data_IF_825868562055
#
_entry.id   IF_825868562055
#
_cell.length_a   1.000
_cell.length_b   1.000
_cell.length_c   1.000
_cell.angle_alpha   90.00
_cell.angle_beta   90.00
_cell.angle_gamma   90.00
#
_symmetry.space_group_name_H-M   'P 1'
#
loop_
_entity.id
_entity.type
_entity.pdbx_description
1 polymer ?
#
# COMPACT_ATOMS: atom_id res chain seq x y z
N UNK A 1 -39.10 -44.17 32.98
CA UNK A 1 -38.11 -43.00 33.04
C UNK A 1 -36.89 -42.84 32.38
N UNK A 2 -37.00 -41.68 31.64
CA UNK A 2 -37.45 -41.01 30.76
C UNK A 2 -36.45 -40.43 28.97
N UNK A 3 -37.39 -40.96 27.94
CA UNK A 3 -36.57 -40.91 26.90
C UNK A 3 -36.25 -39.38 26.44
N UNK A 4 -35.08 -39.02 26.43
CA UNK A 4 -34.21 -37.89 26.41
C UNK A 4 -32.66 -38.29 26.05
N UNK A 5 -32.18 -38.15 25.26
CA UNK A 5 -31.18 -37.99 24.70
C UNK A 5 -30.12 -39.45 24.05
N UNK A 6 -30.78 -39.45 22.37
CA UNK A 6 -30.02 -40.20 21.75
C UNK A 6 -29.82 -39.45 20.55
N UNK A 7 -29.10 -37.98 20.97
CA UNK A 7 -28.66 -37.11 19.96
C UNK A 7 -27.65 -37.84 19.17
N UNK A 8 -28.26 -37.91 17.79
CA UNK A 8 -27.17 -38.62 16.35
C UNK A 8 -25.71 -38.08 17.06
N UNK A 9 -24.81 -39.29 16.78
CA UNK A 9 -23.31 -38.93 17.44
C UNK A 9 -22.73 -38.07 15.81
N UNK A 10 -23.30 -37.95 14.92
CA UNK A 10 -23.20 -37.24 13.94
C UNK A 10 -23.37 -36.28 13.94
N UNK A 11 -24.32 -35.77 14.45
CA UNK A 11 -25.12 -33.72 15.08
C UNK A 11 -23.66 -33.59 16.51
N UNK A 12 -23.42 -34.41 16.84
CA UNK A 12 -22.54 -33.96 17.75
C UNK A 12 -21.11 -33.61 17.79
N UNK A 13 -20.61 -34.00 16.44
CA UNK A 13 -19.16 -33.35 15.82
C UNK A 13 -18.78 -32.20 15.52
N UNK A 14 -18.13 -31.09 15.83
CA UNK A 14 -18.36 -30.18 15.13
C UNK A 14 -16.25 -30.11 15.04
N UNK A 15 -16.23 -29.40 14.19
CA UNK A 15 -14.96 -28.64 14.14
C UNK A 15 -14.25 -27.79 15.70
N UNK A 16 -13.18 -28.34 16.11
CA UNK A 16 -13.04 -27.14 17.21
C UNK A 16 -11.94 -26.58 17.06
N UNK A 17 -10.91 -26.82 16.43
CA UNK A 17 -9.63 -25.98 16.03
C UNK A 17 -9.79 -25.72 14.33
N UNK A 18 -10.29 -25.10 13.74
CA UNK A 18 -10.60 -24.98 12.25
C UNK A 18 -9.26 -23.92 11.75
N UNK A 19 -8.41 -23.92 12.33
CA UNK A 19 -7.48 -22.77 12.45
C UNK A 19 -5.96 -23.64 12.23
N UNK A 20 -5.99 -24.72 12.84
CA UNK A 20 -5.03 -25.58 12.61
C UNK A 20 -4.85 -26.85 11.27
N UNK A 21 -6.41 -26.37 10.71
CA UNK A 21 -6.66 -27.00 9.07
C UNK A 21 -4.87 -27.34 8.45
N UNK A 22 -3.78 -26.37 8.32
CA UNK A 22 -2.87 -26.98 7.50
C UNK A 22 -1.38 -26.99 8.49
N UNK A 23 -1.65 -27.03 9.91
CA UNK A 23 -0.83 -27.52 10.55
C UNK A 23 -0.66 -28.80 11.16
N UNK A 24 -0.50 -29.67 9.92
CA UNK A 24 -0.50 -31.38 9.78
C UNK A 24 0.89 -31.37 10.51
N UNK A 25 0.42 -32.43 11.96
CA UNK A 25 1.09 -32.72 12.71
C UNK A 25 1.41 -34.87 12.61
N UNK A 26 1.95 -34.95 12.88
CA UNK A 26 2.34 -36.75 12.93
C UNK A 26 1.26 -37.33 14.09
N UNK A 27 2.11 -38.89 14.23
CA UNK A 27 1.85 -39.09 15.37
C UNK A 27 2.80 -38.76 16.72
N UNK A 28 3.85 -38.69 16.41
CA UNK A 28 5.04 -37.87 17.56
C UNK A 28 4.93 -36.84 17.57
N UNK A 29 3.79 -35.53 17.41
CA UNK A 29 3.65 -34.30 17.34
C UNK A 29 4.35 -33.28 16.62
N UNK A 30 5.28 -34.13 15.62
CA UNK A 30 5.90 -33.02 14.36
C UNK A 30 5.15 -32.42 13.58
N UNK A 31 5.49 -31.57 12.96
CA UNK A 31 4.65 -30.87 11.76
C UNK A 31 5.58 -31.46 10.57
N UNK A 32 4.65 -31.95 9.67
CA UNK A 32 4.41 -32.06 8.18
C UNK A 32 3.97 -31.84 7.36
N UNK A 33 4.78 -31.40 6.44
CA UNK A 33 4.38 -30.15 5.36
C UNK A 33 2.75 -31.02 4.58
N UNK A 34 2.42 -30.17 4.09
CA UNK A 34 0.96 -30.78 3.67
C UNK A 34 1.18 -31.44 2.55
N UNK A 35 1.70 -31.27 1.48
CA UNK A 35 2.14 -32.09 -0.10
C UNK A 35 2.67 -33.20 0.27
N UNK A 36 3.81 -33.55 1.43
CA UNK A 36 4.59 -34.76 1.89
C UNK A 36 3.74 -35.64 2.88
N UNK A 37 2.32 -35.01 3.19
CA UNK A 37 1.57 -35.31 4.37
C UNK A 37 0.57 -37.29 3.36
N UNK A 38 0.84 -37.98 3.58
CA UNK A 38 -0.53 -39.30 3.34
C UNK A 38 -1.24 -38.72 3.38
N UNK A 39 -2.60 -39.40 2.70
CA UNK A 39 -3.78 -39.24 2.95
C UNK A 39 -4.27 -40.08 3.99
N UNK A 40 -4.20 -41.13 4.83
CA UNK A 40 -4.02 -41.89 6.14
C UNK A 40 -3.56 -40.61 7.23
N UNK A 41 -2.14 -40.25 7.45
CA UNK A 41 -2.03 -38.79 8.08
C UNK A 41 -2.92 -37.98 8.57
N UNK A 42 -3.64 -37.50 6.93
CA UNK A 42 -4.17 -36.25 6.72
C UNK A 42 -4.95 -36.56 7.35
N UNK A 43 -6.01 -37.44 7.13
CA UNK A 43 -7.44 -38.40 8.05
C UNK A 43 -6.56 -37.92 9.10
N UNK A 44 -6.59 -38.82 9.72
CA UNK A 44 -6.60 -39.15 11.14
C UNK A 44 -5.83 -37.61 12.03
N UNK A 45 -5.18 -36.77 11.26
CA UNK A 45 -4.82 -35.34 11.94
C UNK A 45 -6.22 -34.80 12.04
N UNK A 46 -6.88 -35.41 10.66
CA UNK A 46 -8.45 -34.11 10.74
C UNK A 46 -9.11 -34.43 11.73
N UNK A 47 -9.55 -36.23 11.39
CA UNK A 47 -10.37 -36.54 12.55
C UNK A 47 -9.74 -35.86 14.11
N UNK A 48 -9.37 -36.35 14.60
CA UNK A 48 -8.61 -36.60 15.77
C UNK A 48 -8.29 -35.31 16.50
N UNK A 49 -7.77 -33.95 15.83
CA UNK A 49 -7.49 -32.80 16.04
C UNK A 49 -8.10 -31.59 15.22
N UNK A 50 -8.38 -31.87 14.73
CA UNK A 50 -9.61 -31.02 14.22
C UNK A 50 -11.02 -30.70 14.38
N UNK A 51 -11.62 -32.24 14.84
CA UNK A 51 -12.74 -32.39 15.60
C UNK A 51 -12.53 -32.82 16.72
N UNK A 52 -13.86 -32.69 17.54
CA UNK A 52 -14.32 -33.06 19.18
C UNK A 52 -14.52 -35.08 18.57
N UNK A 53 -14.00 -35.56 17.78
CA UNK A 53 -13.90 -36.81 17.42
C UNK A 53 -13.64 -37.43 18.83
N UNK A 54 -12.70 -37.28 19.25
CA UNK A 54 -12.55 -38.23 20.56
C UNK A 54 -13.05 -37.79 21.91
N UNK A 55 -13.64 -36.80 22.00
CA UNK A 55 -14.65 -36.43 22.81
C UNK A 55 -15.84 -36.80 22.80
N UNK A 56 -16.56 -36.93 21.75
CA UNK A 56 -17.80 -37.67 21.49
C UNK A 56 -17.74 -38.71 21.55
N UNK A 57 -16.42 -40.02 21.41
CA UNK A 57 -16.31 -41.25 21.51
C UNK A 57 -16.54 -41.02 22.89
N UNK A 58 -15.55 -40.59 23.99
CA UNK A 58 -15.20 -40.99 25.43
C UNK A 58 -16.61 -40.60 26.24
N UNK A 59 -17.39 -39.58 25.97
CA UNK A 59 -18.57 -39.33 26.17
C UNK A 59 -19.41 -40.40 26.18
N UNK A 60 -19.82 -41.48 24.88
CA UNK A 60 -20.50 -42.45 24.85
C UNK A 60 -20.16 -43.61 25.57
N UNK A 61 -18.94 -43.65 25.59
CA UNK A 61 -18.23 -44.79 26.01
C UNK A 61 -18.67 -44.27 27.70
N UNK A 62 -18.45 -43.45 28.19
CA UNK A 62 -18.68 -42.96 29.69
C UNK A 62 -20.27 -43.27 29.78
N UNK A 63 -21.31 -42.84 29.00
CA UNK A 63 -22.33 -43.25 29.47
C UNK A 63 -22.87 -44.84 29.37
N UNK A 64 -22.38 -45.24 28.74
CA UNK A 64 -23.46 -46.59 27.90
C UNK A 64 -22.03 -47.97 28.29
N UNK A 65 -21.02 -47.81 28.87
CA UNK A 65 -19.80 -48.62 29.04
C UNK A 65 -19.10 -49.34 27.91
N UNK A 66 -19.24 -49.26 26.69
CA UNK A 66 -18.78 -49.54 25.28
C UNK A 66 -19.15 -48.69 24.21
N UNK A 67 -18.65 -49.43 23.20
CA UNK A 67 -18.73 -48.45 21.75
C UNK A 67 -18.97 -49.30 20.86
N UNK A 68 -20.11 -48.66 19.99
CA UNK A 68 -20.74 -50.17 19.04
C UNK A 68 -19.70 -49.45 17.81
N UNK A 69 -19.36 -50.76 16.46
CA UNK A 69 -18.91 -50.20 15.34
C UNK A 69 -19.46 -49.03 14.55
N UNK A 70 -21.28 -49.17 14.69
CA UNK A 70 -22.00 -48.10 14.19
C UNK A 70 -21.76 -47.42 14.49
N UNK A 71 -21.92 -46.95 15.70
CA UNK A 71 -21.56 -45.27 16.07
C UNK A 71 -20.00 -45.18 15.84
N UNK A 72 -19.15 -45.78 15.98
CA UNK A 72 -17.70 -45.66 15.44
C UNK A 72 -17.42 -44.55 13.88
N UNK A 73 -18.63 -45.47 13.04
CA UNK A 73 -18.30 -45.79 11.76
C UNK A 73 -19.28 -44.52 11.52
N UNK A 74 -20.37 -43.99 12.31
CA UNK A 74 -21.24 -42.64 12.34
C UNK A 74 -19.99 -41.36 12.75
N UNK A 75 -19.38 -41.79 13.34
CA UNK A 75 -18.61 -40.68 14.34
C UNK A 75 -17.29 -40.19 13.13
N UNK A 76 -16.40 -41.52 12.38
CA UNK A 76 -16.01 -41.22 11.88
C UNK A 76 -15.91 -40.63 10.47
N UNK A 77 -17.62 -40.99 9.70
CA UNK A 77 -17.92 -39.68 8.62
C UNK A 77 -18.53 -38.64 8.65
N UNK A 78 -19.28 -38.52 9.86
CA UNK A 78 -18.98 -36.96 10.50
C UNK A 78 -18.18 -36.21 10.50
N UNK A 79 -16.96 -36.32 10.98
CA UNK A 79 -15.75 -35.59 11.15
C UNK A 79 -15.32 -35.58 10.06
N UNK A 80 -15.32 -36.63 9.11
CA UNK A 80 -14.71 -36.33 7.84
C UNK A 80 -15.56 -35.47 6.86
N UNK A 81 -17.20 -35.08 7.11
CA UNK A 81 -17.81 -34.29 6.44
C UNK A 81 -17.67 -33.38 6.95
N UNK A 82 -17.80 -32.80 8.38
CA UNK A 82 -17.09 -31.24 8.67
C UNK A 82 -15.91 -30.59 8.29
N UNK A 83 -14.91 -31.80 8.21
CA UNK A 83 -13.67 -31.39 7.47
C UNK A 83 -13.67 -31.10 5.74
N UNK A 84 -14.93 -32.09 5.42
CA UNK A 84 -14.96 -31.86 4.09
C UNK A 84 -15.91 -30.26 3.70
N UNK A 85 -16.66 -30.31 4.51
CA UNK A 85 -17.39 -28.66 4.30
C UNK A 85 -16.65 -27.86 4.71
N UNK A 86 -15.58 -27.60 5.23
CA UNK A 86 -14.65 -26.74 5.26
C UNK A 86 -13.83 -26.32 4.44
N UNK A 87 -12.94 -27.51 3.91
CA UNK A 87 -12.46 -27.28 2.66
C UNK A 87 -12.96 -26.71 1.85
N UNK A 88 -14.18 -27.07 1.44
CA UNK A 88 -15.64 -27.09 0.09
C UNK A 88 -15.59 -25.29 0.37
N UNK A 89 -15.73 -24.65 1.66
CA UNK A 89 -15.83 -23.19 2.37
C UNK A 89 -15.11 -22.49 1.82
N UNK A 90 -13.82 -23.16 2.36
CA UNK A 90 -11.93 -22.24 1.80
C UNK A 90 -11.94 -22.30 -0.07
N UNK A 91 -12.70 -23.37 -0.30
CA UNK A 91 -11.78 -23.00 -1.94
C UNK A 91 -13.27 -22.60 -2.79
N UNK A 92 -14.42 -22.55 -2.14
CA UNK A 92 -15.40 -21.53 -2.55
C UNK A 92 -14.97 -19.79 -2.57
N UNK A 93 -14.25 -19.78 -1.54
CA UNK A 93 -13.55 -18.31 -1.28
C UNK A 93 -12.45 -18.23 -2.13
N UNK A 94 -11.90 -18.64 -2.26
CA UNK A 94 -10.59 -18.72 -3.13
C UNK A 94 -11.16 -18.42 -4.85
N UNK A 95 -12.00 -19.60 -4.93
CA UNK A 95 -13.03 -18.80 -6.33
C UNK A 95 -13.58 -17.58 -6.49
N UNK A 96 -14.24 -16.92 -5.46
CA UNK A 96 -14.54 -15.89 -5.60
C UNK A 96 -14.20 -14.91 -5.33
N UNK A 97 -12.68 -15.09 -4.75
CA UNK A 97 -11.94 -13.85 -4.65
C UNK A 97 -11.06 -14.01 -5.63
N UNK A 98 -10.87 -14.67 -6.63
CA UNK A 98 -10.13 -15.15 -7.76
C UNK A 98 -10.68 -14.71 -9.12
N UNK A 99 -12.38 -14.54 -8.66
CA UNK A 99 -13.25 -14.19 -9.94
C UNK A 99 -13.34 -12.48 -9.48
N UNK A 100 -13.60 -12.36 -8.15
CA UNK A 100 -13.59 -10.80 -8.26
C UNK A 100 -12.13 -9.96 -8.41
N UNK A 101 -11.18 -10.52 -8.44
CA UNK A 101 -9.86 -9.86 -8.96
C UNK A 101 -9.89 -9.93 -10.20
N UNK A 102 -9.54 -10.90 -11.16
CA UNK A 102 -10.09 -11.23 -12.56
C UNK A 102 -11.36 -10.48 -13.37
N UNK A 103 -12.19 -9.98 -12.12
CA UNK A 103 -12.72 -8.62 -13.24
C UNK A 103 -12.60 -7.52 -13.27
N UNK A 104 -11.69 -7.21 -11.53
CA UNK A 104 -10.80 -5.82 -11.89
C UNK A 104 -9.73 -5.81 -12.70
N UNK A 105 -9.09 -6.80 -12.84
CA UNK A 105 -8.14 -6.71 -13.49
C UNK A 105 -8.47 -6.83 -15.02
N UNK A 106 -10.27 -7.58 -15.90
CA UNK A 106 -10.47 -7.24 -17.15
C UNK A 106 -10.73 -5.75 -17.45
N UNK A 107 -11.62 -5.48 -15.79
CA UNK A 107 -12.16 -4.02 -16.18
C UNK A 107 -10.39 -2.89 -16.32
N UNK A 108 -9.80 -3.26 -15.78
CA UNK A 108 -8.67 -2.23 -15.83
C UNK A 108 -7.91 -2.29 -17.67
N UNK A 109 -7.77 -3.53 -17.87
CA UNK A 109 -7.45 -3.88 -19.30
C UNK A 109 -8.47 -2.92 -20.57
N UNK A 110 -9.66 -3.79 -19.75
CA UNK A 110 -10.59 -2.75 -20.90
C UNK A 110 -10.51 -1.37 -20.72
N UNK A 111 -10.38 -0.77 -19.37
CA UNK A 111 -10.37 0.88 -19.12
C UNK A 111 -8.42 1.68 -19.99
N UNK A 112 -7.72 0.68 -19.97
CA UNK A 112 -6.65 0.75 -20.67
C UNK A 112 -6.17 0.16 -22.32
N UNK A 113 -7.49 -0.11 -22.78
CA UNK A 113 -7.84 -0.61 -24.20
C UNK A 113 -6.42 -1.82 -24.35
N UNK A 114 -5.79 -2.73 -23.70
CA UNK A 114 -5.15 -3.65 -23.96
C UNK A 114 -5.41 -4.69 -23.91
N UNK A 115 -5.06 -6.30 -24.52
CA UNK A 115 -5.54 -7.49 -24.74
C UNK A 115 -5.13 -8.33 -23.75
N UNK A 116 -3.62 -8.08 -23.07
CA UNK A 116 -3.03 -9.03 -22.26
C UNK A 116 -2.57 -8.09 -20.77
N UNK A 117 -2.31 -8.65 -19.79
CA UNK A 117 -1.91 -8.05 -18.64
C UNK A 117 -0.71 -7.58 -18.07
N UNK A 118 0.20 -7.97 -19.64
CA UNK A 118 1.68 -7.47 -19.47
C UNK A 118 1.29 -6.25 -20.12
N UNK A 119 0.80 -5.87 -21.15
CA UNK A 119 0.01 -4.96 -21.65
C UNK A 119 -0.01 -3.68 -20.59
N UNK A 120 -1.06 -4.29 -19.94
CA UNK A 120 -1.53 -3.26 -18.55
C UNK A 120 -0.41 -2.82 -17.69
N UNK A 121 0.41 -3.50 -17.53
CA UNK A 121 1.58 -3.45 -16.47
C UNK A 121 2.60 -2.41 -17.18
N UNK A 122 2.86 -2.67 -18.34
CA UNK A 122 3.50 -1.59 -19.02
C UNK A 122 2.95 -0.32 -19.29
N UNK A 123 1.35 -0.57 -19.49
CA UNK A 123 0.66 0.82 -19.33
C UNK A 123 0.80 1.80 -18.12
N UNK A 124 0.86 0.95 -16.84
CA UNK A 124 0.46 1.63 -15.88
C UNK A 124 2.22 2.03 -15.60
N UNK A 125 2.97 1.69 -15.54
CA UNK A 125 4.71 2.17 -15.30
C UNK A 125 4.78 3.54 -16.41
N UNK A 126 3.95 3.36 -17.45
CA UNK A 126 4.39 4.35 -17.94
C UNK A 126 3.54 5.88 -17.29
N UNK A 127 2.59 5.25 -16.99
CA UNK A 127 1.71 6.26 -16.63
C UNK A 127 2.56 7.27 -14.70
N UNK A 128 2.96 6.00 -14.12
CA UNK A 128 3.51 5.90 -13.22
C UNK A 128 4.65 7.07 -13.36
N UNK A 129 5.68 6.63 -14.26
CA UNK A 129 6.70 7.75 -14.51
C UNK A 129 6.21 9.24 -14.90
N UNK A 130 4.93 9.57 -15.70
CA UNK A 130 4.89 10.37 -15.95
C UNK A 130 4.34 11.26 -14.70
N UNK A 131 3.52 10.42 -13.85
CA UNK A 131 2.99 11.35 -12.50
C UNK A 131 4.26 11.89 -11.46
N UNK A 132 5.40 11.15 -11.56
CA UNK A 132 6.46 11.66 -11.12
C UNK A 132 7.18 13.54 -11.98
N UNK A 133 7.15 13.10 -13.19
CA UNK A 133 7.51 14.22 -13.99
C UNK A 133 6.18 14.77 -13.65
N UNK A 134 5.17 15.05 -13.54
CA UNK A 134 4.33 15.75 -13.13
C UNK A 134 4.13 16.96 -12.07
N UNK A 135 4.88 15.94 -11.07
CA UNK A 135 5.25 16.18 -9.48
C UNK A 135 6.34 17.14 -9.68
N UNK A 136 7.52 16.64 -10.46
CA UNK A 136 8.32 17.44 -10.44
C UNK A 136 8.40 18.96 -11.20
N UNK A 137 7.61 19.18 -12.15
CA UNK A 137 7.26 20.08 -12.70
C UNK A 137 6.32 21.24 -12.01
N UNK A 138 5.46 20.75 -11.03
CA UNK A 138 4.72 21.26 -10.29
C UNK A 138 5.34 21.59 -8.76
N UNK A 139 6.51 21.25 -8.61
CA UNK A 139 7.89 21.44 -7.90
C UNK A 139 8.23 22.76 -8.36
N UNK A 140 8.97 22.22 -9.33
CA UNK A 140 9.39 23.62 -9.90
C UNK A 140 8.83 24.85 -10.33
N UNK A 141 7.91 24.87 -10.25
CA UNK A 141 6.30 25.25 -10.38
C UNK A 141 6.37 26.57 -9.99
N UNK A 142 5.93 26.00 -8.13
CA UNK A 142 5.99 26.21 -6.80
C UNK A 142 6.82 27.00 -6.61
N UNK A 143 8.38 27.02 -7.06
CA UNK A 143 9.79 27.25 -6.42
C UNK A 143 9.89 28.79 -7.52
N UNK A 144 9.58 28.64 -8.43
CA UNK A 144 9.00 29.98 -9.05
C UNK A 144 8.20 30.87 -9.37
N UNK A 145 7.37 30.38 -8.36
CA UNK A 145 5.94 31.18 -7.43
C UNK A 145 7.21 32.13 -6.61
N UNK A 146 7.32 31.09 -5.59
CA UNK A 146 8.06 31.61 -4.40
C UNK A 146 9.31 32.61 -4.30
N UNK A 147 9.79 32.18 -5.83
CA UNK A 147 11.03 33.05 -5.70
C UNK A 147 10.34 34.48 -6.60
N UNK A 148 9.06 34.27 -6.93
CA UNK A 148 8.72 35.63 -8.01
C UNK A 148 8.12 36.69 -6.67
N UNK A 149 7.69 36.21 -5.73
CA UNK A 149 6.98 36.71 -4.48
C UNK A 149 8.02 37.54 -3.61
N UNK A 150 9.26 36.54 -3.57
CA UNK A 150 10.67 37.14 -2.93
C UNK A 150 10.94 38.18 -3.58
N UNK A 151 10.86 37.57 -4.67
CA UNK A 151 11.73 39.36 -5.59
C UNK A 151 10.65 40.43 -5.55
N UNK A 152 9.04 40.55 -5.45
CA UNK A 152 8.06 41.09 -4.80
C UNK A 152 8.79 41.67 -4.05
N UNK A 153 8.52 41.16 -3.12
CA UNK A 153 8.48 41.26 -1.26
C UNK A 153 10.15 42.32 -1.20
N UNK A 154 11.45 41.65 -1.71
CA UNK A 154 12.77 42.73 -2.16
C UNK A 154 12.97 43.91 -2.58
N UNK A 155 12.20 44.05 -3.98
CA UNK A 155 11.67 45.13 -4.80
C UNK A 155 10.88 46.21 -3.42
N UNK A 156 10.23 45.84 -2.57
CA UNK A 156 9.16 47.07 -1.99
C UNK A 156 10.33 47.26 -0.45
N UNK A 157 11.04 46.52 0.02
CA UNK A 157 11.64 46.87 0.64
C UNK A 157 12.95 47.59 0.64
N UNK A 158 13.74 47.43 -0.69
CA UNK A 158 14.65 48.46 -1.48
C UNK A 158 14.43 49.67 -1.74
N UNK A 159 12.80 49.89 -2.32
CA UNK A 159 12.16 51.36 -2.17
C UNK A 159 12.18 51.80 -1.15
N UNK A 160 11.99 50.79 0.45
CA UNK A 160 11.15 51.86 1.53
C UNK A 160 12.76 52.04 1.80
N UNK A 161 13.72 51.25 2.04
CA UNK A 161 15.31 51.76 2.00
C UNK A 161 15.27 52.89 2.12
N UNK A 162 15.71 53.05 0.52
CA UNK A 162 16.38 53.74 0.01
C UNK A 162 14.72 55.31 -0.04
N UNK A 163 14.25 55.37 0.37
CA UNK A 163 13.08 56.41 1.23
C UNK A 163 13.71 56.85 2.47
N UNK A 164 13.85 56.02 3.42
CA UNK A 164 14.50 55.86 4.42
C UNK A 164 15.40 56.64 4.70
N UNK A 165 16.54 56.08 3.75
CA UNK A 165 18.09 56.70 4.29
C UNK A 165 18.13 57.75 3.42
N UNK A 166 17.07 58.66 2.78
CA UNK A 166 16.88 59.90 2.29
C UNK A 166 18.23 59.77 0.92
N UNK A 167 17.70 58.94 0.17
CA UNK A 167 18.46 58.98 -0.87
C UNK A 167 17.86 59.69 -2.37
N UNK A 168 18.81 60.74 -2.77
CA UNK A 168 18.30 61.50 -3.65
C UNK A 168 17.26 60.78 -4.79
N UNK A 169 16.37 61.85 -5.53
CA UNK A 169 15.31 60.90 -5.83
C UNK A 169 15.59 60.61 -7.28
N UNK A 170 16.87 61.21 -7.90
CA UNK A 170 17.00 60.64 -8.87
C UNK A 170 17.59 59.62 -8.66
N UNK A 171 18.39 58.85 -8.19
CA UNK A 171 18.67 56.88 -7.93
C UNK A 171 17.73 56.76 -7.85
N UNK A 172 16.43 56.75 -6.61
CA UNK A 172 15.92 56.25 -6.52
C UNK A 172 15.18 55.76 -7.62
N UNK A 173 15.01 56.95 -8.99
CA UNK A 173 14.51 56.49 -10.26
C UNK A 173 15.02 55.61 -10.76
N UNK A 174 16.69 55.56 -11.17
CA UNK A 174 16.86 54.46 -11.46
C UNK A 174 17.23 53.27 -11.47
N UNK A 175 16.67 53.31 -9.44
CA UNK A 175 16.72 51.86 -8.84
C UNK A 175 15.43 51.04 -9.42
N UNK A 176 14.44 51.90 -9.43
CA UNK A 176 13.03 51.74 -9.54
C UNK A 176 12.77 50.85 -11.37
N UNK A 177 13.85 51.68 -12.09
CA UNK A 177 13.65 51.51 -13.91
C UNK A 177 14.61 50.24 -13.67
N UNK A 178 15.50 49.80 -12.94
CA UNK A 178 16.06 48.34 -12.91
C UNK A 178 15.12 47.46 -12.68
N UNK A 179 14.37 47.74 -11.34
CA UNK A 179 13.28 46.55 -10.94
C UNK A 179 11.96 46.53 -11.96
N UNK A 180 11.79 47.37 -12.91
CA UNK A 180 10.35 47.56 -13.37
C UNK A 180 10.70 46.37 -14.55
N UNK A 181 12.37 46.71 -15.09
CA UNK A 181 12.45 46.03 -16.35
C UNK A 181 12.31 44.51 -16.81
N UNK A 182 11.74 44.30 -17.04
CA UNK A 182 11.70 42.57 -18.12
C UNK A 182 12.78 41.40 -18.26
N UNK A 183 13.59 42.33 -18.88
CA UNK A 183 14.93 41.91 -19.97
C UNK A 183 15.67 41.63 -18.15
N UNK A 184 16.20 40.28 -18.30
CA UNK A 184 17.79 40.39 -17.40
C UNK A 184 19.25 41.29 -17.72
N UNK A 185 18.86 40.98 -19.54
CA UNK A 185 20.25 41.94 -20.09
C UNK A 185 19.98 43.29 -19.64
N UNK A 186 18.81 43.68 -19.84
CA UNK A 186 18.44 45.06 -19.62
C UNK A 186 18.75 45.74 -18.65
N UNK A 187 18.44 45.07 -17.27
CA UNK A 187 18.21 45.33 -16.20
C UNK A 187 20.05 45.35 -15.65
N UNK A 188 20.52 44.20 -16.29
CA UNK A 188 21.91 44.02 -15.77
C UNK A 188 23.16 45.51 -16.51
N UNK A 189 22.45 45.94 -17.72
CA UNK A 189 22.86 46.91 -17.91
C UNK A 189 23.04 48.49 -17.47
N UNK A 190 21.35 48.52 -16.88
CA UNK A 190 21.20 49.76 -15.99
C UNK A 190 21.78 49.35 -14.81
N UNK A 191 21.83 48.35 -14.05
CA UNK A 191 22.32 47.99 -13.16
C UNK A 191 24.44 48.39 -13.37
N UNK A 192 24.91 47.92 -14.21
CA UNK A 192 26.05 48.65 -14.69
C UNK A 192 26.30 49.88 -14.82
N UNK A 193 25.37 50.30 -15.18
CA UNK A 193 25.65 52.13 -15.27
C UNK A 193 25.38 52.96 -14.33
N UNK A 194 24.68 52.08 -13.23
CA UNK A 194 24.40 52.83 -11.64
C UNK A 194 25.45 52.72 -10.96
N UNK A 195 26.49 51.90 -11.13
CA UNK A 195 27.49 51.52 -10.37
C UNK A 195 28.81 51.47 -10.64
N UNK A 196 28.90 51.86 -12.51
CA UNK A 196 30.07 52.03 -12.84
C UNK A 196 30.28 50.55 -13.39
N UNK A 197 29.92 49.41 -13.32
CA UNK A 197 30.97 47.85 -13.50
C UNK A 197 30.44 47.39 -14.76
N UNK A 198 32.08 46.75 -14.75
CA UNK A 198 31.27 45.37 -16.10
C UNK A 198 30.41 44.54 -15.73
N UNK A 199 30.39 44.01 -16.64
CA UNK A 199 28.98 43.14 -16.72
C UNK A 199 29.73 41.82 -16.13
N UNK A 200 31.28 41.14 -16.45
CA UNK A 200 31.67 40.07 -16.24
C UNK A 200 31.35 40.21 -14.10
N UNK A 201 32.01 41.43 -13.70
CA UNK A 201 31.81 41.79 -12.42
C UNK A 201 30.22 41.77 -11.73
N UNK A 202 29.35 42.19 -12.41
CA UNK A 202 28.13 42.26 -11.74
C UNK A 202 27.78 40.32 -11.35
N UNK A 203 27.94 39.74 -12.82
CA UNK A 203 27.33 38.12 -12.83
C UNK A 203 28.40 37.82 -11.58
N UNK A 204 29.54 38.44 -10.50
CA UNK A 204 30.50 37.53 -9.98
C UNK A 204 29.92 38.15 -8.65
N UNK A 205 29.37 39.07 -8.40
CA UNK A 205 28.74 39.33 -7.36
C UNK A 205 27.42 38.73 -7.55
N UNK A 206 26.37 38.62 -8.19
CA UNK A 206 25.58 38.26 -8.03
C UNK A 206 25.37 36.09 -7.60
N UNK A 207 26.19 35.65 -8.24
CA UNK A 207 26.89 34.45 -8.09
C UNK A 207 27.56 34.13 -6.46
N UNK A 208 28.12 35.40 -6.10
CA UNK A 208 28.16 34.61 -4.64
C UNK A 208 27.57 35.25 -3.69
N UNK A 209 26.56 36.29 -3.83
CA UNK A 209 25.65 36.64 -3.01
C UNK A 209 23.86 34.95 -3.57
N UNK A 210 24.52 34.79 -4.32
CA UNK A 210 23.40 33.44 -4.56
C UNK A 210 23.93 32.59 -4.17
N UNK A 211 25.09 32.51 -3.76
CA UNK A 211 26.07 30.97 -2.84
C UNK A 211 25.61 31.28 -1.21
N UNK A 212 25.77 32.40 -0.85
CA UNK A 212 25.46 32.85 0.64
C UNK A 212 24.05 32.74 0.77
N UNK A 213 23.22 32.65 -0.58
CA UNK A 213 21.91 33.00 0.22
C UNK A 213 21.19 31.10 -0.02
N UNK A 214 21.85 29.97 -0.09
CA UNK A 214 21.40 28.57 0.00
C UNK A 214 22.36 28.30 1.54
N UNK A 215 22.57 28.93 2.26
CA UNK A 215 23.30 28.44 3.41
C UNK A 215 22.12 28.79 4.60
#
# INVERSE_FOLDING_TARGET
MGSSYNSDIREQIKLINAEQLYQIKNENGQLIDYEKASGRQLFNHYRHKLTNYDQVLDSVRAEQGYLTGRQEKKATVAAAEQVLEKYRNEHVKVIQDSRAKGNILKNLMQKAGVGTASALVNVLDTCSDKLKQLKKLETSQRNLQAWNDTYQVQRELVKKLLIEEGVSEKIIKKVNKIYSTRSVNKAVTLGSNLFDLEKSEILNLLKSAVRYSTL
#
